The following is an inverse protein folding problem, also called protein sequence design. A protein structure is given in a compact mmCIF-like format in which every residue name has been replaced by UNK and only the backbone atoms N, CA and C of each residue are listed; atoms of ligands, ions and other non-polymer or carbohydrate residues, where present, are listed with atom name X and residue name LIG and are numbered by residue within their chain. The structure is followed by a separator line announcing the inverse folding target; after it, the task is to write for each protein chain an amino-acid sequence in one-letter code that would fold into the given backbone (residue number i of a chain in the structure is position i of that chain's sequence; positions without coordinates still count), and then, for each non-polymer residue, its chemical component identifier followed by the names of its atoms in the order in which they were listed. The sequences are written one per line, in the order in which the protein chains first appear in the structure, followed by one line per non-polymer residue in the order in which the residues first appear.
data_IF_587515774953
#
_entry.id   IF_587515774953
#
_cell.length_a   1.000
_cell.length_b   1.000
_cell.length_c   1.000
_cell.angle_alpha   90.00
_cell.angle_beta   90.00
_cell.angle_gamma   90.00
#
_symmetry.space_group_name_H-M   'P 1'
#
loop_
_entity.id
_entity.type
_entity.pdbx_description
1 polymer ?
#
# COMPACT_ATOMS: atom_id res chain seq x y z
N UNK A 1 -13.59 1.66 9.40
CA UNK A 1 -11.94 1.12 9.80
C UNK A 1 -11.73 1.48 11.44
N UNK A 2 -10.75 0.62 11.87
CA UNK A 2 -10.67 0.86 13.37
C UNK A 2 -8.72 1.86 13.12
N UNK A 3 -8.72 2.87 13.69
CA UNK A 3 -7.27 3.21 14.24
C UNK A 3 -6.01 2.46 13.97
N UNK A 4 -6.42 0.82 14.40
CA UNK A 4 -5.55 -0.01 14.60
C UNK A 4 -5.57 -0.33 13.10
N UNK A 5 -6.07 -0.59 12.06
CA UNK A 5 -5.57 -0.98 10.71
C UNK A 5 -5.20 -0.33 10.18
N UNK A 6 -5.38 1.00 10.23
CA UNK A 6 -4.33 2.38 9.48
C UNK A 6 -3.24 2.44 9.94
N UNK A 7 -2.88 2.20 11.39
CA UNK A 7 -1.45 2.14 11.91
C UNK A 7 -0.77 0.76 11.23
N UNK A 8 -1.29 -0.24 10.86
CA UNK A 8 -0.92 -1.37 10.65
C UNK A 8 -0.21 -1.43 8.93
N UNK A 9 -1.12 -0.73 8.45
CA UNK A 9 -0.50 -0.30 6.90
C UNK A 9 0.45 0.46 6.92
N UNK A 10 0.38 1.75 7.61
CA UNK A 10 1.37 2.64 7.68
C UNK A 10 2.87 1.59 8.37
N UNK A 11 2.46 1.18 8.87
CA UNK A 11 3.73 -0.09 9.57
C UNK A 11 4.36 -0.37 8.39
N UNK A 12 3.74 -1.71 7.94
CA UNK A 12 3.97 -2.38 6.28
C UNK A 12 3.97 -1.48 5.70
N UNK A 13 3.63 -0.19 5.49
CA UNK A 13 3.86 0.81 3.91
C UNK A 13 5.74 1.64 4.10
N UNK A 14 5.88 1.32 5.35
CA UNK A 14 7.23 2.21 5.61
C UNK A 14 8.00 1.14 5.73
N UNK A 15 7.91 -0.46 6.08
CA UNK A 15 8.55 -1.47 6.18
C UNK A 15 8.91 -1.54 4.42
N UNK A 16 7.92 -1.53 3.45
CA UNK A 16 8.02 -1.49 2.23
C UNK A 16 9.01 -0.46 1.43
N UNK A 17 8.64 0.81 2.02
CA UNK A 17 9.36 1.94 1.80
C UNK A 17 10.88 2.06 1.78
N UNK A 18 11.59 0.88 2.94
CA UNK A 18 13.00 1.18 3.08
C UNK A 18 13.55 -0.28 2.88
N UNK A 19 12.76 -1.42 2.44
CA UNK A 19 13.03 -2.73 2.37
C UNK A 19 12.84 -3.07 0.78
N UNK A 20 12.25 -1.93 0.06
CA UNK A 20 11.45 -2.39 -1.04
C UNK A 20 11.01 -3.39 -1.04
N UNK A 21 11.07 -4.24 -2.55
CA UNK A 21 10.85 -5.59 -2.81
C UNK A 21 10.65 -6.49 -2.38
N UNK A 22 11.60 -7.01 -1.72
CA UNK A 22 11.65 -8.06 -1.07
C UNK A 22 10.42 -7.78 0.67
N UNK A 23 10.57 -6.50 1.47
CA UNK A 23 10.02 -6.57 2.22
C UNK A 23 8.30 -6.47 1.78
N UNK A 24 7.81 -5.86 0.64
CA UNK A 24 6.52 -5.76 0.14
C UNK A 24 6.14 -7.31 -0.17
N UNK A 25 6.79 -8.80 -0.89
CA UNK A 25 6.39 -9.22 -1.12
C UNK A 25 6.30 -10.91 -0.57
N UNK A 26 6.52 -10.77 1.28
CA UNK A 26 6.14 -11.45 2.25
C UNK A 26 4.90 -10.70 2.62
N UNK A 27 4.28 -9.62 2.59
CA UNK A 27 2.91 -9.42 2.78
C UNK A 27 2.00 -10.33 2.21
N UNK A 28 0.46 -10.25 3.20
CA UNK A 28 -0.65 -10.47 2.34
C UNK A 28 -0.91 -10.02 1.35
N UNK A 29 -1.14 -10.36 0.15
CA UNK A 29 -1.92 -10.36 -0.93
C UNK A 29 -2.98 -8.72 -0.79
N UNK A 30 -3.89 -8.53 0.35
CA UNK A 30 -4.57 -7.49 -0.01
C UNK A 30 -3.63 -6.13 1.31
N UNK A 31 -2.70 -6.69 1.89
CA UNK A 31 -1.38 -5.36 2.04
C UNK A 31 -0.79 -4.98 1.04
N UNK A 32 -0.33 -6.14 0.23
CA UNK A 32 0.79 -5.90 -1.11
C UNK A 32 -0.04 -4.57 -2.00
N UNK A 33 -1.50 -4.62 -2.02
CA UNK A 33 -2.17 -4.37 -3.06
C UNK A 33 -2.70 -2.51 -2.36
N UNK A 34 -2.93 -2.81 -1.04
CA UNK A 34 -2.97 -1.15 -0.41
C UNK A 34 -1.20 -0.43 -0.34
N UNK A 35 -0.49 -1.11 -0.01
CA UNK A 35 1.12 -0.57 0.27
C UNK A 35 1.80 -0.29 -1.28
N UNK A 36 1.36 -1.04 -2.19
CA UNK A 36 1.41 -0.65 -3.22
C UNK A 36 1.23 0.65 -4.26
N UNK A 37 -0.25 0.90 -3.93
CA UNK A 37 -0.89 1.88 -4.13
C UNK A 37 -0.40 3.24 -3.53
N UNK A 38 -0.33 3.22 -1.86
CA UNK A 38 0.00 4.16 -0.91
C UNK A 38 1.78 4.21 -1.69
N UNK A 39 2.52 3.67 -1.87
CA UNK A 39 3.85 3.92 -2.17
C UNK A 39 4.18 4.51 -4.06
N UNK A 40 2.74 4.57 -4.54
CA UNK A 40 3.01 4.86 -6.37
C UNK A 40 3.24 3.59 -7.05
N UNK A 41 3.45 2.32 -6.65
CA UNK A 41 4.78 1.58 -7.20
C UNK A 41 3.70 0.25 -7.82
N UNK A 42 3.21 1.49 -9.36
CA UNK A 42 2.24 0.69 -10.38
C UNK A 42 3.09 -0.88 -10.70
N UNK A 43 4.60 -0.69 -10.92
CA UNK A 43 5.71 -1.90 -11.08
C UNK A 43 5.02 -3.42 -9.76
N UNK A 44 4.68 -2.93 -8.77
CA UNK A 44 4.39 -4.02 -8.02
C UNK A 44 3.50 -4.54 -8.51
N UNK A 45 2.37 -3.64 -8.56
CA UNK A 45 0.89 -4.20 -8.86
C UNK A 45 0.73 -5.04 -9.87
N UNK A 46 1.67 -4.64 -11.18
CA UNK A 46 2.17 -5.75 -12.50
C UNK A 46 2.94 -6.81 -11.94
N UNK A 47 3.74 -6.54 -11.29
CA UNK A 47 4.21 -8.34 -11.02
C UNK A 47 3.54 -9.22 -9.84
N UNK A 48 2.31 -8.65 -9.80
CA UNK A 48 1.29 -9.50 -9.52
C UNK A 48 -0.13 -9.98 -9.99
N UNK A 49 0.47 -8.86 -11.65
CA UNK A 49 -0.68 -9.13 -12.74
C UNK A 49 -1.43 -8.96 -12.18
N UNK A 50 -1.99 -7.52 -11.42
CA UNK A 50 -2.78 -6.81 -11.36
C UNK A 50 -2.63 -5.30 -12.36
N UNK A 51 -4.18 -5.05 -12.49
CA UNK A 51 -3.90 -3.83 -13.60
C UNK A 51 -4.28 -2.43 -12.08
N UNK A 52 -4.25 -0.99 -12.43
CA UNK A 52 -5.04 -0.36 -11.36
C UNK A 52 -6.46 -0.25 -11.25
N UNK A 53 -6.88 -0.83 -11.87
CA UNK A 53 -8.52 -0.64 -11.95
C UNK A 53 -8.70 -2.03 -10.92
N UNK A 54 -8.03 -3.10 -11.10
CA UNK A 54 -8.57 -4.26 -10.32
C UNK A 54 -7.90 -3.79 -8.79
N UNK A 55 -6.47 -2.98 -8.50
CA UNK A 55 -5.75 -2.75 -7.72
C UNK A 55 -6.90 -1.91 -6.71
N UNK A 56 -7.69 -0.96 -7.69
CA UNK A 56 -8.51 0.47 -6.43
C UNK A 56 -9.72 -0.48 -6.00
N UNK A 57 -10.01 -1.84 -6.99
CA UNK A 57 -11.65 -2.71 -6.74
C UNK A 57 -11.06 -3.15 -5.54
N UNK A 58 -9.70 -4.07 -5.40
CA UNK A 58 -10.31 -5.15 -4.24
C UNK A 58 -9.72 -4.02 -3.14
N UNK A 59 -8.75 -3.06 -3.03
CA UNK A 59 -8.69 -2.21 -1.88
C UNK A 59 -10.16 -1.68 -1.20
N UNK A 60 -11.08 -1.11 -2.34
CA UNK A 60 -12.11 -0.98 -1.90
C UNK A 60 -12.37 0.69 -1.22
N UNK A 61 -13.51 1.43 -1.50
CA UNK A 61 -13.57 3.29 -1.23
C UNK A 61 -12.83 2.82 -0.18
N UNK A 62 -13.20 2.93 1.03
CA UNK A 62 -12.85 2.90 2.47
C UNK A 62 -11.60 3.15 2.80
N UNK A 63 -10.30 2.07 2.34
CA UNK A 63 -8.90 2.24 2.07
C UNK A 63 -8.74 2.96 0.85
N UNK A 64 -9.44 3.33 -0.24
CA UNK A 64 -8.38 4.09 -1.11
C UNK A 64 -8.63 5.96 -0.85
N UNK A 65 -9.46 5.77 0.00
CA UNK A 65 -9.67 7.69 0.72
C UNK A 65 -8.84 7.86 1.72
N UNK A 66 -8.04 6.51 1.97
CA UNK A 66 -6.63 7.04 3.02
C UNK A 66 -5.03 6.98 2.58
N UNK A 67 -5.07 6.42 0.96
CA UNK A 67 -4.50 6.14 0.41
C UNK A 67 -3.38 7.70 0.01
N UNK A 68 -3.88 8.43 -0.93
CA UNK A 68 -3.51 9.57 -0.06
C UNK A 68 -2.94 10.62 0.88
N UNK A 69 -3.29 10.36 2.37
CA UNK A 69 -2.80 10.85 3.30
C UNK A 69 -2.09 10.15 3.65
N UNK A 70 -1.47 8.60 3.85
CA UNK A 70 -0.77 7.43 3.63
C UNK A 70 0.83 7.74 3.19
N UNK A 71 0.60 8.42 1.66
CA UNK A 71 1.44 8.67 0.79
C UNK A 71 2.25 9.52 1.41
N UNK A 72 1.28 11.14 2.12
CA UNK A 72 2.12 12.20 2.16
C UNK A 72 2.45 11.77 3.60
N UNK A 73 1.87 11.67 4.30
CA UNK A 73 2.57 11.04 6.09
C UNK A 73 3.77 10.31 5.63
N UNK A 74 4.31 9.12 4.74
CA UNK A 74 5.24 8.69 4.21
C UNK A 74 6.17 9.58 3.72
N UNK A 75 5.72 10.17 2.56
CA UNK A 75 6.36 11.26 1.55
C UNK A 75 7.36 13.09 2.56
N UNK A 76 6.44 12.92 3.94
CA UNK A 76 7.30 14.00 4.67
C UNK A 76 8.04 13.06 5.68
N UNK A 77 8.03 12.00 6.03
CA UNK A 77 9.40 11.17 6.79
C UNK A 77 10.68 11.21 6.07
N UNK A 78 11.20 11.85 5.12
CA UNK A 78 12.41 11.54 4.53
C UNK A 78 13.08 13.54 4.71
#
# INVERSE_FOLDING_TARGET
MSDIEYKHLLVKARDAKRGGIEAWSVQSTGEKVAVALVLNRADWLASMGYTLAEAIERTGMSWLALVPIAERELRDED
#
